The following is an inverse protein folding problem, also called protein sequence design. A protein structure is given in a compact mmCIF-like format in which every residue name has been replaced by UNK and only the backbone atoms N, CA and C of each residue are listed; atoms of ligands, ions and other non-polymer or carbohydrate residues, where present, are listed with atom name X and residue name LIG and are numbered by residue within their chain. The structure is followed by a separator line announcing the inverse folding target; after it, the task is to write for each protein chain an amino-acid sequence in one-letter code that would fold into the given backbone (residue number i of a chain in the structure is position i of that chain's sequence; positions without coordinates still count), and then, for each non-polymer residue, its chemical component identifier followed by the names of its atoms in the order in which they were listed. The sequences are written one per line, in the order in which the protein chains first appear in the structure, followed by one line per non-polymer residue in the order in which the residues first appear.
data_IF_212566881425
#
_entry.id   IF_212566881425
#
_cell.length_a   1.000
_cell.length_b   1.000
_cell.length_c   1.000
_cell.angle_alpha   90.00
_cell.angle_beta   90.00
_cell.angle_gamma   90.00
#
_symmetry.space_group_name_H-M   'P 1'
#
loop_
_entity.id
_entity.type
_entity.pdbx_description
1 polymer ?
#
# COMPACT_ATOMS: atom_id res chain seq x y z
N UNK A 1 -31.89 15.50 31.10
CA UNK A 1 -31.16 13.65 30.35
C UNK A 1 -30.42 14.73 29.56
N UNK A 2 -29.23 14.78 29.53
CA UNK A 2 -27.70 15.66 28.70
C UNK A 2 -27.02 14.23 28.51
N UNK A 3 -27.22 13.96 26.63
CA UNK A 3 -26.67 12.84 26.12
C UNK A 3 -26.51 13.28 24.94
N UNK A 4 -25.20 14.05 24.09
CA UNK A 4 -24.41 13.32 23.18
C UNK A 4 -23.68 14.33 22.45
N UNK A 5 -22.40 14.60 23.28
CA UNK A 5 -21.40 15.83 22.75
C UNK A 5 -20.29 16.06 22.89
N UNK A 6 -19.79 14.83 22.63
CA UNK A 6 -18.30 13.68 22.63
C UNK A 6 -18.11 13.39 21.53
N UNK A 7 -18.56 12.71 20.56
CA UNK A 7 -18.03 12.24 19.19
C UNK A 7 -16.96 12.45 18.39
N UNK A 8 -17.19 14.12 18.35
CA UNK A 8 -16.57 14.94 16.81
C UNK A 8 -15.38 14.88 16.98
N UNK A 9 -14.51 14.78 18.38
CA UNK A 9 -13.07 15.50 18.04
C UNK A 9 -12.08 14.17 17.96
N UNK A 10 -12.96 12.79 18.53
CA UNK A 10 -11.72 11.62 17.92
C UNK A 10 -11.75 11.44 16.39
N UNK A 11 -12.28 11.73 15.03
CA UNK A 11 -12.07 11.42 14.07
C UNK A 11 -11.70 12.12 13.20
N UNK A 12 -11.41 13.58 13.33
CA UNK A 12 -10.49 14.16 12.54
C UNK A 12 -8.86 13.93 12.96
N UNK A 13 -8.68 13.87 14.44
CA UNK A 13 -7.24 12.99 14.64
C UNK A 13 -6.87 12.03 13.91
N UNK A 14 -7.87 11.07 13.48
CA UNK A 14 -7.25 9.62 12.94
C UNK A 14 -6.86 10.08 11.30
N UNK A 15 -7.31 10.97 10.82
CA UNK A 15 -6.80 10.86 9.05
C UNK A 15 -5.77 11.59 9.58
N UNK A 16 -5.30 13.15 10.39
CA UNK A 16 -4.29 13.52 10.24
C UNK A 16 -3.03 12.47 11.08
N UNK A 17 -3.50 11.43 11.73
CA UNK A 17 -2.07 10.54 13.14
C UNK A 17 -2.09 9.93 11.61
N UNK A 18 -2.95 9.15 11.22
CA UNK A 18 -2.26 8.37 9.79
C UNK A 18 -1.60 8.99 8.87
N UNK A 19 -1.88 10.27 7.76
CA UNK A 19 -0.79 10.99 7.26
C UNK A 19 0.23 10.84 8.18
N UNK A 20 0.58 11.87 9.08
CA UNK A 20 1.79 12.26 9.96
C UNK A 20 2.38 11.05 10.56
N UNK A 21 1.93 9.65 10.98
CA UNK A 21 2.40 8.38 11.01
C UNK A 21 3.38 7.71 9.73
N UNK A 22 2.64 7.91 8.55
CA UNK A 22 3.02 7.64 7.29
C UNK A 22 4.23 8.37 7.04
N UNK A 23 4.28 10.01 7.18
CA UNK A 23 5.20 10.81 6.94
C UNK A 23 6.43 10.44 7.90
N UNK A 24 6.03 10.23 9.15
CA UNK A 24 7.01 9.88 10.27
C UNK A 24 7.67 8.69 10.04
N UNK A 25 7.14 7.46 9.85
CA UNK A 25 7.24 6.41 9.30
C UNK A 25 8.35 6.88 7.95
N UNK A 26 7.93 7.54 6.53
CA UNK A 26 8.40 7.71 5.66
C UNK A 26 9.85 8.41 6.11
N UNK A 27 10.34 8.66 6.51
CA UNK A 27 11.27 9.91 7.36
C UNK A 27 12.29 9.05 8.50
N UNK A 28 12.22 7.50 8.40
CA UNK A 28 13.11 6.68 9.05
C UNK A 28 14.08 7.06 8.09
N UNK A 29 15.21 7.02 9.29
CA UNK A 29 16.69 6.76 7.92
C UNK A 29 16.69 5.52 7.58
N UNK A 30 17.02 5.11 6.56
CA UNK A 30 17.45 4.13 5.87
C UNK A 30 16.22 3.69 4.55
N UNK A 31 14.59 4.76 4.95
CA UNK A 31 13.38 4.08 4.10
C UNK A 31 13.92 4.35 2.90
N UNK A 32 14.44 5.76 2.20
CA UNK A 32 14.17 6.22 1.34
C UNK A 32 15.08 5.22 0.23
N UNK A 33 16.42 4.74 0.81
CA UNK A 33 17.33 3.75 0.13
C UNK A 33 16.57 2.61 -0.27
N UNK A 34 15.70 1.96 0.59
CA UNK A 34 15.37 0.69 0.50
C UNK A 34 14.34 0.78 -0.34
N UNK A 35 13.68 1.65 -0.63
CA UNK A 35 12.42 2.02 -1.64
C UNK A 35 12.66 2.98 -2.95
N UNK A 36 13.20 3.87 -2.24
CA UNK A 36 13.40 4.48 -4.01
C UNK A 36 14.02 4.38 -5.15
N UNK A 37 12.89 4.81 -6.55
CA UNK A 37 13.31 3.56 -7.52
C UNK A 37 12.55 1.83 -7.64
N UNK A 38 12.24 1.73 -6.15
CA UNK A 38 11.86 0.14 -5.99
C UNK A 38 11.10 -0.64 -7.81
N UNK A 39 11.96 -1.59 -7.79
CA UNK A 39 11.23 -2.13 -8.63
C UNK A 39 10.56 -3.75 -8.31
N UNK A 40 9.54 -4.23 -9.63
CA UNK A 40 8.96 -5.52 -8.57
C UNK A 40 10.29 -6.30 -8.63
N UNK A 41 11.05 -6.47 -9.12
CA UNK A 41 11.90 -7.75 -9.07
C UNK A 41 12.67 -7.54 -8.21
N UNK A 42 13.33 -6.22 -7.43
CA UNK A 42 13.40 -6.34 -5.99
C UNK A 42 12.40 -6.38 -4.89
N UNK A 43 10.96 -5.83 -5.06
CA UNK A 43 10.30 -6.30 -3.82
C UNK A 43 10.36 -7.94 -4.04
N UNK A 44 10.08 -8.35 -5.08
CA UNK A 44 9.68 -10.05 -4.95
C UNK A 44 11.11 -10.77 -4.31
N UNK A 45 12.28 -10.43 -4.31
CA UNK A 45 13.21 -10.69 -3.64
C UNK A 45 12.79 -10.71 -1.91
N UNK A 46 12.14 -9.79 -1.25
CA UNK A 46 12.01 -9.80 -0.23
C UNK A 46 10.35 -10.65 0.31
N UNK A 47 9.92 -10.87 -0.29
CA UNK A 47 9.13 -11.85 -0.46
C UNK A 47 9.02 -13.00 -0.44
N UNK A 48 8.45 -14.06 0.25
CA UNK A 48 8.16 -15.53 0.46
C UNK A 48 7.67 -16.22 -1.57
N UNK A 49 8.61 -17.02 -1.86
CA UNK A 49 8.45 -17.67 -3.32
C UNK A 49 6.72 -18.14 -3.44
N UNK A 50 5.69 -18.68 -2.75
CA UNK A 50 4.80 -18.80 -2.39
C UNK A 50 3.88 -17.36 -2.69
N UNK A 51 4.08 -16.34 -2.68
CA UNK A 51 3.53 -14.90 -2.94
C UNK A 51 4.01 -14.36 -4.09
N UNK A 52 5.00 -14.61 -4.73
CA UNK A 52 5.75 -13.72 -5.93
C UNK A 52 4.68 -14.13 -7.05
N UNK A 53 4.38 -15.12 -7.68
CA UNK A 53 3.23 -15.48 -8.69
C UNK A 53 2.23 -14.32 -8.99
N UNK A 54 1.78 -13.82 -7.38
CA UNK A 54 0.41 -13.83 -7.06
C UNK A 54 0.63 -12.25 -6.96
N UNK A 55 1.89 -11.80 -6.66
CA UNK A 55 2.34 -9.75 -7.03
C UNK A 55 2.53 -9.68 -7.73
N UNK A 56 3.04 -10.55 -9.20
CA UNK A 56 3.35 -10.30 -10.29
C UNK A 56 2.33 -10.68 -11.07
N UNK A 57 1.11 -11.24 -11.08
CA UNK A 57 -0.19 -11.28 -11.24
C UNK A 57 -0.60 -9.88 -11.03
N UNK A 58 -0.97 -9.43 -9.50
CA UNK A 58 -1.69 -8.18 -8.97
C UNK A 58 -0.86 -6.88 -9.74
N UNK A 59 0.46 -6.96 -9.94
CA UNK A 59 1.04 -5.79 -10.61
C UNK A 59 0.59 -5.58 -11.91
N UNK A 60 0.27 -6.96 -12.74
CA UNK A 60 -0.18 -6.85 -14.11
C UNK A 60 -2.19 -6.06 -14.32
N UNK A 61 -2.65 -6.40 -13.38
CA UNK A 61 -3.85 -7.17 -13.17
C UNK A 61 -4.62 -5.68 -12.69
N UNK A 62 -3.98 -5.13 -11.86
CA UNK A 62 -4.80 -3.90 -10.83
C UNK A 62 -5.13 -2.52 -11.79
N UNK A 63 -3.99 -2.42 -13.21
CA UNK A 63 -4.50 -1.41 -13.75
C UNK A 63 -2.98 -0.57 -13.53
N UNK A 64 -2.19 -0.45 -13.08
CA UNK A 64 -1.43 0.37 -12.65
C UNK A 64 -0.03 0.09 -13.67
N UNK A 65 0.94 1.17 -13.78
CA UNK A 65 2.24 0.53 -14.31
C UNK A 65 3.10 -0.46 -13.15
N UNK A 66 3.53 -1.61 -13.83
CA UNK A 66 4.36 -2.70 -13.25
C UNK A 66 5.37 -2.73 -12.13
N UNK A 67 5.98 -1.22 -12.53
CA UNK A 67 6.83 -1.28 -11.44
C UNK A 67 6.49 -0.05 -10.34
N UNK A 68 4.92 0.59 -10.48
CA UNK A 68 4.53 2.00 -9.77
C UNK A 68 3.78 1.50 -8.33
N UNK A 69 4.80 1.44 -7.53
CA UNK A 69 4.46 1.19 -6.18
C UNK A 69 3.45 2.17 -5.40
N UNK A 70 3.60 3.28 -6.01
CA UNK A 70 2.46 4.45 -5.85
C UNK A 70 1.50 4.31 -6.07
N UNK A 71 1.01 3.96 -7.29
CA UNK A 71 -0.33 3.35 -7.62
C UNK A 71 -0.70 2.75 -7.24
N UNK A 72 0.23 1.06 -6.80
CA UNK A 72 -0.75 0.07 -6.28
C UNK A 72 -0.75 -0.26 -4.98
N UNK A 73 0.23 1.04 -4.19
CA UNK A 73 -0.11 1.56 -2.70
C UNK A 73 -1.84 1.99 -2.42
N UNK A 74 -1.98 3.43 -3.11
CA UNK A 74 -3.23 3.72 -3.17
C UNK A 74 -4.27 3.20 -4.26
N UNK A 75 -4.10 2.12 -4.91
CA UNK A 75 -5.19 1.35 -5.48
C UNK A 75 -5.20 -0.15 -4.75
N UNK A 76 -4.75 -0.07 -3.52
CA UNK A 76 -4.87 -1.42 -2.60
C UNK A 76 -6.05 -2.45 -2.72
N UNK A 77 -7.41 -1.46 -2.89
CA UNK A 77 -8.36 -2.36 -3.05
C UNK A 77 -8.76 -2.97 -4.53
N UNK A 78 -8.21 -2.80 -5.31
CA UNK A 78 -8.37 -3.16 -6.40
C UNK A 78 -7.15 -4.58 -6.56
N UNK A 79 -5.82 -3.95 -5.91
CA UNK A 79 -4.64 -5.08 -5.70
C UNK A 79 -5.17 -6.26 -5.04
N UNK A 80 -6.09 -5.74 -3.61
CA UNK A 80 -6.31 -7.12 -3.12
C UNK A 80 -7.18 -7.68 -3.57
N UNK A 81 -8.18 -7.19 -4.03
CA UNK A 81 -9.05 -8.15 -4.92
C UNK A 81 -8.32 -9.66 -5.77
N UNK A 82 -7.00 -8.86 -6.38
CA UNK A 82 -6.22 -10.03 -7.23
C UNK A 82 -5.56 -10.78 -6.62
N UNK A 83 -4.58 -10.18 -5.53
CA UNK A 83 -3.49 -11.04 -4.64
C UNK A 83 -3.72 -11.44 -3.50
N UNK A 84 -5.25 -11.54 -2.62
CA UNK A 84 -5.30 -12.29 -1.75
C UNK A 84 -6.44 -13.23 -1.80
N UNK A 85 -6.63 -13.86 -3.02
CA UNK A 85 -7.66 -14.52 -3.54
C UNK A 85 -6.19 -15.49 -3.75
N UNK A 86 -5.41 -14.74 -4.74
CA UNK A 86 -4.38 -15.91 -5.36
C UNK A 86 -3.52 -16.78 -3.93
N UNK A 87 -3.19 -15.69 -2.70
CA UNK A 87 -1.96 -15.97 -2.17
C UNK A 87 -2.69 -16.76 -0.92
N UNK A 88 -3.56 -16.41 -0.61
CA UNK A 88 -4.03 -17.08 0.69
C UNK A 88 -4.56 -18.49 0.53
N UNK A 89 -4.89 -18.79 1.01
CA UNK A 89 -5.16 -20.69 1.80
C UNK A 89 -6.45 -20.74 1.69
N UNK A 90 -7.12 -21.76 1.62
CA UNK A 90 -8.62 -22.26 1.85
C UNK A 90 -9.57 -20.96 2.81
N UNK A 91 -8.46 -21.58 4.26
CA UNK A 91 -8.98 -21.54 5.44
C UNK A 91 -9.28 -19.36 5.66
N UNK A 92 -8.32 -18.68 4.70
CA UNK A 92 -8.53 -17.53 4.60
C UNK A 92 -9.70 -16.74 3.20
N UNK A 93 -10.14 -18.39 2.84
CA UNK A 93 -11.17 -17.92 1.33
C UNK A 93 -10.40 -17.38 0.31
N UNK A 94 -8.80 -18.10 0.17
CA UNK A 94 -8.36 -18.07 -1.06
C UNK A 94 -8.37 -19.18 -1.72
N UNK A 95 -7.93 -19.48 -3.07
CA UNK A 95 -7.16 -20.58 -3.39
C UNK A 95 -5.71 -20.83 -3.81
N UNK A 96 -4.73 -20.22 -2.93
CA UNK A 96 -3.34 -20.31 -3.06
C UNK A 96 -2.91 -21.06 -1.70
N UNK A 97 -1.51 -21.30 -1.69
CA UNK A 97 -0.87 -22.47 -0.88
C UNK A 97 0.01 -21.51 -0.07
N UNK A 98 -0.14 -20.60 0.26
CA UNK A 98 1.25 -20.11 1.21
C UNK A 98 0.74 -20.06 2.37
N UNK A 99 1.70 -20.22 3.41
CA UNK A 99 1.13 -20.70 4.73
C UNK A 99 0.62 -19.57 5.97
N UNK A 100 -0.32 -19.83 6.77
CA UNK A 100 0.38 -18.33 7.78
C UNK A 100 1.34 -17.76 8.62
N UNK A 101 2.02 -18.40 8.08
CA UNK A 101 3.34 -17.99 8.87
C UNK A 101 3.82 -17.03 7.49
N UNK A 102 4.09 -17.83 6.13
CA UNK A 102 4.62 -16.57 4.99
C UNK A 102 3.50 -15.33 5.37
N UNK A 103 2.54 -15.33 4.98
CA UNK A 103 1.78 -14.28 5.31
C UNK A 103 2.10 -13.55 6.55
N UNK A 104 2.38 -13.93 6.98
CA UNK A 104 2.48 -13.44 9.01
C UNK A 104 3.39 -12.87 8.21
N UNK A 105 5.20 -13.01 8.04
CA UNK A 105 5.90 -12.15 7.30
C UNK A 105 5.80 -11.56 6.51
N UNK A 106 4.79 -11.42 5.84
CA UNK A 106 4.83 -10.68 4.28
C UNK A 106 3.99 -9.65 4.71
N UNK A 107 3.26 -9.17 5.63
CA UNK A 107 2.26 -8.19 6.35
C UNK A 107 3.05 -6.85 6.72
N UNK A 108 3.60 -6.99 7.81
CA UNK A 108 4.85 -5.99 7.70
C UNK A 108 5.87 -5.43 6.71
N UNK A 109 6.26 -6.02 5.82
CA UNK A 109 7.07 -5.90 4.92
C UNK A 109 5.65 -4.85 3.72
N UNK A 110 4.49 -5.31 3.37
CA UNK A 110 4.17 -4.48 2.72
C UNK A 110 3.03 -3.48 3.57
N UNK A 111 2.96 -3.19 4.60
CA UNK A 111 2.26 -2.20 5.10
C UNK A 111 3.87 -1.39 5.17
N UNK A 112 5.03 -1.37 5.65
CA UNK A 112 5.54 -0.62 5.52
C UNK A 112 6.21 0.03 4.14
N UNK A 113 6.36 -0.54 3.06
CA UNK A 113 6.59 -0.20 1.66
C UNK A 113 4.71 0.59 1.37
N UNK A 114 3.59 0.04 1.95
CA UNK A 114 2.94 0.79 1.45
C UNK A 114 2.89 2.22 2.00
N UNK A 115 3.05 1.97 3.27
CA UNK A 115 2.74 3.45 4.37
C UNK A 115 3.97 4.77 4.03
N UNK A 116 5.49 4.05 3.31
CA UNK A 116 6.22 4.73 2.53
C UNK A 116 5.78 5.60 1.29
N UNK A 117 5.50 4.70 0.65
CA UNK A 117 5.04 5.13 -1.26
C UNK A 117 3.36 5.94 -1.02
N UNK A 118 2.47 5.70 0.17
CA UNK A 118 1.64 6.72 0.49
C UNK A 118 1.64 8.09 0.83
N UNK A 119 2.73 8.18 1.61
CA UNK A 119 3.29 9.42 1.96
C UNK A 119 4.17 9.89 0.94
N UNK A 120 4.85 9.15 0.28
CA UNK A 120 6.19 10.19 -0.59
C UNK A 120 5.62 10.50 -2.19
N UNK A 121 4.35 9.83 -2.40
CA UNK A 121 4.22 9.20 -3.86
C UNK A 121 5.05 9.49 -4.52
N UNK A 122 5.21 10.22 -5.60
CA UNK A 122 5.81 9.93 -6.88
C UNK A 122 7.49 11.00 -6.93
N UNK A 123 7.28 11.33 -5.49
CA UNK A 123 8.55 11.93 -4.94
C UNK A 123 9.58 10.49 -4.75
N UNK A 124 9.06 9.49 -4.37
CA UNK A 124 10.05 8.24 -4.30
C UNK A 124 10.60 8.19 -5.78
N UNK A 125 9.65 8.35 -7.01
CA UNK A 125 10.90 7.77 -8.25
C UNK A 125 11.26 8.89 -8.83
N UNK A 126 11.59 10.18 -8.34
CA UNK A 126 12.50 11.51 -8.58
C UNK A 126 13.42 10.71 -9.43
N UNK A 127 13.70 10.88 -10.60
CA UNK A 127 14.77 10.67 -11.48
C UNK A 127 15.42 9.33 -11.29
N UNK A 128 14.10 8.50 -11.69
CA UNK A 128 13.82 6.96 -11.76
C UNK A 128 12.98 6.77 -13.22
N UNK A 129 13.99 5.69 -13.89
CA UNK A 129 13.42 5.75 -15.48
C UNK A 129 12.02 4.77 -15.59
N UNK A 130 11.33 4.36 -14.45
CA UNK A 130 9.98 3.27 -14.14
C UNK A 130 8.87 4.68 -14.85
N UNK A 131 8.20 3.94 -15.45
CA UNK A 131 6.78 4.02 -16.12
C UNK A 131 5.73 4.47 -15.12
N UNK A 132 4.93 5.32 -14.62
CA UNK A 132 4.24 6.22 -13.64
C UNK A 132 2.81 6.17 -13.95
N UNK A 133 1.51 5.57 -13.41
CA UNK A 133 0.33 5.82 -13.49
C UNK A 133 -0.22 6.79 -12.89
N UNK A 134 0.40 8.12 -13.41
CA UNK A 134 0.76 9.27 -12.25
C UNK A 134 -1.22 9.21 -12.67
N UNK A 135 -1.76 9.62 -13.57
CA UNK A 135 -3.31 10.10 -13.39
C UNK A 135 -4.52 9.75 -13.28
N UNK A 136 -3.74 8.03 -13.13
CA UNK A 136 -5.00 6.82 -12.40
C UNK A 136 -4.77 7.10 -10.75
N UNK A 137 -3.48 7.44 -10.04
CA UNK A 137 -3.24 7.56 -8.83
C UNK A 137 -3.49 8.74 -8.32
N UNK A 138 -3.65 9.84 -9.23
CA UNK A 138 -4.35 11.18 -8.70
C UNK A 138 -5.85 11.34 -8.37
N UNK A 139 -6.30 10.61 -9.43
CA UNK A 139 -7.24 10.19 -9.85
C UNK A 139 -8.20 9.18 -8.52
N UNK A 140 -7.32 8.37 -8.27
CA UNK A 140 -7.83 7.59 -6.66
C UNK A 140 -7.91 8.34 -5.61
N UNK A 141 -6.58 9.29 -5.51
CA UNK A 141 -6.47 10.47 -4.36
C UNK A 141 -7.31 11.14 -4.34
N UNK A 142 -7.85 11.86 -5.55
CA UNK A 142 -8.99 13.06 -5.37
C UNK A 142 -10.29 12.55 -5.56
N UNK A 143 -10.56 11.17 -5.45
CA UNK A 143 -11.92 10.57 -5.14
C UNK A 143 -11.57 9.88 -3.74
N UNK A 144 -10.76 9.82 -3.00
CA UNK A 144 -10.70 9.99 -2.12
C UNK A 144 -11.43 10.98 -1.04
N UNK A 145 -12.43 10.30 0.03
CA UNK A 145 -12.94 11.76 0.80
C UNK A 145 -11.58 11.78 1.96
N UNK A 146 -11.13 13.15 1.25
CA UNK A 146 -10.42 13.96 2.24
C UNK A 146 -11.78 14.52 3.30
N UNK A 147 -11.42 13.84 4.36
CA UNK A 147 -12.09 13.94 5.28
C UNK A 147 -12.03 15.45 6.52
N UNK A 148 -11.88 16.53 5.77
CA UNK A 148 -12.40 18.25 6.18
C UNK A 148 -13.35 17.99 7.35
N UNK A 149 -13.02 17.83 7.92
CA UNK A 149 -14.10 18.63 9.33
C UNK A 149 -13.35 19.48 9.56
N UNK A 150 -14.36 20.42 9.58
CA UNK A 150 -13.77 21.85 10.45
C UNK A 150 -14.36 21.40 12.08
#
# INVERSE_FOLDING_TARGET
MQTITLALAAFSAIANAALTYNITQATQPGEFQKYHCLTTDEWNKRLPACVVPCQIKANQQDGCAYDDFACHSVNYSVFSEIIEPCAFPPSLGGHGTCSLEDLGRVRPLVQDMGNWFNATLYTAYAGCPQELSILKTLGIVARERTVITH
#
